data_IF_180010926628
#
_entry.id   IF_180010926628
#
_cell.length_a   1.000
_cell.length_b   1.000
_cell.length_c   1.000
_cell.angle_alpha   90.00
_cell.angle_beta   90.00
_cell.angle_gamma   90.00
#
_symmetry.space_group_name_H-M   'P 1'
#
loop_
_entity.id
_entity.type
_entity.pdbx_description
1 polymer ?
#
# COMPACT_ATOMS: atom_id res chain seq x y z
N UNK A 1 -4.80 -17.41 -10.24
CA UNK A 1 -4.82 -17.84 -8.97
C UNK A 1 -3.84 -16.67 -8.45
N UNK A 2 -3.23 -16.42 -7.21
CA UNK A 2 -2.15 -15.61 -6.57
C UNK A 2 -0.78 -15.70 -6.84
N UNK A 3 -0.49 -14.76 -7.68
CA UNK A 3 0.91 -14.88 -8.20
C UNK A 3 1.75 -15.65 -7.12
N UNK A 4 2.79 -16.54 -7.02
CA UNK A 4 3.80 -17.35 -6.31
C UNK A 4 4.55 -16.00 -6.12
N UNK A 5 5.48 -15.37 -7.19
CA UNK A 5 6.81 -15.02 -7.71
C UNK A 5 6.44 -13.19 -7.85
N UNK A 6 5.09 -12.63 -7.45
CA UNK A 6 4.80 -11.58 -8.05
C UNK A 6 3.41 -10.74 -6.89
N UNK A 7 2.86 -9.52 -7.63
CA UNK A 7 2.22 -9.04 -7.52
C UNK A 7 0.67 -9.56 -7.85
N UNK A 8 -0.52 -9.70 -7.45
CA UNK A 8 -1.62 -10.22 -7.34
C UNK A 8 -2.45 -11.55 -8.04
N UNK A 9 -3.00 -11.05 -8.72
CA UNK A 9 -3.50 -12.46 -9.74
C UNK A 9 -2.88 -12.55 -11.06
N UNK A 10 -2.28 -13.53 -11.17
CA UNK A 10 -1.81 -14.05 -12.92
C UNK A 10 -2.92 -14.07 -13.67
N UNK A 11 -4.05 -13.55 -13.56
CA UNK A 11 -5.00 -13.50 -15.20
C UNK A 11 -5.09 -12.34 -15.75
N UNK A 12 -4.36 -11.32 -14.52
CA UNK A 12 -4.42 -9.76 -14.51
C UNK A 12 -3.11 -9.54 -15.41
N UNK A 13 -3.08 -9.03 -16.24
CA UNK A 13 -2.06 -8.05 -16.75
C UNK A 13 -2.14 -6.64 -17.06
N UNK A 14 -1.00 -5.88 -16.67
CA UNK A 14 -1.15 -4.75 -16.96
C UNK A 14 -0.09 -4.07 -18.16
N UNK A 15 0.05 -4.50 -19.01
CA UNK A 15 0.59 -4.07 -20.31
C UNK A 15 1.25 -2.23 -20.02
N UNK A 16 2.74 -2.38 -20.43
CA UNK A 16 3.58 -1.25 -20.43
C UNK A 16 3.30 -1.16 -22.51
N UNK A 17 2.58 -0.17 -22.64
CA UNK A 17 3.09 -0.06 -24.19
C UNK A 17 3.92 0.69 -24.70
N UNK A 18 4.51 0.74 -25.77
CA UNK A 18 5.88 0.78 -26.50
C UNK A 18 6.29 2.23 -26.15
N UNK A 19 5.62 3.06 -26.12
CA UNK A 19 5.82 4.29 -25.83
C UNK A 19 6.22 4.52 -24.80
N UNK A 20 5.49 3.68 -23.41
CA UNK A 20 6.14 3.84 -21.89
C UNK A 20 7.29 3.26 -21.93
N UNK A 21 8.23 1.64 -22.63
CA UNK A 21 9.27 0.85 -22.60
C UNK A 21 9.89 1.92 -23.53
N UNK A 22 9.60 2.47 -24.98
CA UNK A 22 10.71 3.56 -25.04
C UNK A 22 11.34 4.63 -24.75
N UNK A 23 10.15 5.59 -23.32
CA UNK A 23 10.94 6.53 -22.47
C UNK A 23 11.89 6.29 -21.28
N UNK A 24 11.30 4.68 -20.84
CA UNK A 24 12.21 4.10 -19.83
C UNK A 24 13.55 3.90 -20.19
N UNK A 25 13.43 3.54 -21.58
CA UNK A 25 14.73 2.83 -22.26
C UNK A 25 15.83 4.10 -22.63
N UNK A 26 15.09 5.24 -23.17
CA UNK A 26 15.66 6.41 -23.27
C UNK A 26 16.26 6.91 -22.15
N UNK A 27 16.02 6.75 -20.82
CA UNK A 27 16.06 7.59 -19.38
C UNK A 27 17.09 6.81 -18.38
N UNK A 28 16.90 5.74 -18.68
CA UNK A 28 17.83 4.80 -17.69
C UNK A 28 18.08 3.33 -19.04
N UNK A 29 18.14 3.62 -19.75
CA UNK A 29 19.02 2.46 -20.92
C UNK A 29 17.78 1.11 -20.97
N UNK A 30 18.16 0.17 -21.87
CA UNK A 30 17.38 -0.76 -22.01
C UNK A 30 17.38 -1.75 -21.13
N UNK A 31 16.24 -2.29 -20.98
CA UNK A 31 16.16 -3.34 -19.95
C UNK A 31 16.61 -4.99 -20.52
N UNK A 32 17.25 -5.65 -19.39
CA UNK A 32 17.70 -6.81 -20.11
C UNK A 32 16.40 -7.93 -19.14
N UNK A 33 15.49 -8.51 -19.64
CA UNK A 33 14.77 -9.50 -19.08
C UNK A 33 15.06 -10.63 -18.54
N UNK A 34 14.81 -10.66 -17.28
CA UNK A 34 15.53 -12.18 -16.23
C UNK A 34 14.42 -13.11 -16.65
N UNK A 35 15.14 -14.45 -16.52
CA UNK A 35 14.29 -15.44 -16.17
C UNK A 35 14.26 -16.15 -14.89
N UNK A 36 12.55 -16.04 -14.43
CA UNK A 36 12.50 -16.14 -13.38
C UNK A 36 12.74 -17.89 -13.23
N UNK A 37 12.82 -18.47 -12.22
CA UNK A 37 12.34 -19.30 -11.19
C UNK A 37 11.06 -20.53 -11.70
N UNK A 38 10.91 -21.17 -12.03
CA UNK A 38 9.72 -22.44 -12.00
C UNK A 38 9.19 -22.34 -10.32
N UNK A 39 7.76 -22.53 -9.79
CA UNK A 39 7.88 -22.87 -9.21
C UNK A 39 7.80 -24.03 -8.64
N UNK A 40 7.97 -24.96 -9.54
CA UNK A 40 8.09 -26.80 -9.22
C UNK A 40 9.45 -26.76 -8.58
N UNK A 41 10.38 -25.93 -9.16
CA UNK A 41 12.05 -25.92 -9.21
C UNK A 41 11.87 -25.18 -7.49
N UNK A 42 11.37 -24.30 -7.04
CA UNK A 42 11.63 -23.67 -6.03
C UNK A 42 10.73 -24.26 -4.84
N UNK A 43 9.97 -25.01 -4.86
CA UNK A 43 9.35 -26.06 -4.19
C UNK A 43 10.14 -27.24 -3.55
N UNK A 44 11.30 -27.46 -4.49
CA UNK A 44 12.07 -28.65 -4.94
C UNK A 44 12.72 -28.68 -3.98
N UNK A 45 13.58 -27.03 -3.48
CA UNK A 45 14.73 -26.45 -2.94
C UNK A 45 14.07 -26.60 -1.85
N UNK A 46 13.20 -26.50 -0.68
CA UNK A 46 12.55 -26.61 0.10
C UNK A 46 13.00 -27.37 1.46
N UNK A 47 13.86 -27.11 2.56
CA UNK A 47 14.05 -28.18 3.58
C UNK A 47 12.57 -28.83 4.24
N UNK A 48 12.80 -30.16 4.44
CA UNK A 48 12.15 -30.55 5.62
C UNK A 48 11.25 -29.93 6.64
N UNK A 49 10.15 -30.08 7.18
CA UNK A 49 10.01 -29.11 8.05
C UNK A 49 10.00 -29.85 9.53
N UNK A 50 10.53 -28.89 10.48
CA UNK A 50 10.92 -29.24 11.91
C UNK A 50 9.68 -29.31 12.90
N UNK A 51 8.53 -28.93 12.26
CA UNK A 51 7.84 -28.79 13.46
C UNK A 51 7.10 -29.84 13.79
N UNK A 52 6.73 -31.05 14.70
CA UNK A 52 6.23 -31.80 14.71
C UNK A 52 4.48 -31.73 14.39
N UNK A 53 3.90 -32.91 14.36
CA UNK A 53 2.59 -33.28 13.28
C UNK A 53 1.27 -32.12 14.46
N UNK A 54 0.38 -31.45 14.05
CA UNK A 54 -0.89 -30.61 14.34
C UNK A 54 -1.94 -30.42 13.27
N UNK A 55 -3.15 -31.14 13.87
CA UNK A 55 -4.56 -31.05 13.26
C UNK A 55 -4.66 -29.76 12.29
N UNK A 56 -3.81 -28.77 12.83
CA UNK A 56 -4.29 -27.44 11.95
C UNK A 56 -3.18 -26.80 11.02
N UNK A 57 -1.85 -27.42 10.97
CA UNK A 57 -0.55 -27.09 10.54
C UNK A 57 -0.77 -27.59 8.88
N UNK A 58 -0.17 -27.16 7.78
CA UNK A 58 0.03 -27.52 6.20
C UNK A 58 1.73 -27.59 6.29
N UNK A 59 2.21 -28.89 5.80
CA UNK A 59 3.36 -28.78 5.82
C UNK A 59 4.01 -28.63 4.22
N UNK A 60 2.48 -28.86 2.96
CA UNK A 60 2.88 -29.03 1.79
C UNK A 60 3.96 -28.07 1.68
N UNK A 61 5.11 -28.24 0.62
CA UNK A 61 5.88 -26.91 0.06
C UNK A 61 5.18 -25.92 -0.64
N UNK A 62 4.32 -26.18 -1.06
CA UNK A 62 3.64 -25.56 -1.99
C UNK A 62 3.17 -24.10 -1.49
N UNK A 63 2.29 -24.86 0.27
CA UNK A 63 1.81 -23.95 1.19
C UNK A 63 2.52 -23.34 1.85
N UNK A 64 4.26 -23.49 2.28
CA UNK A 64 5.06 -22.99 3.18
C UNK A 64 5.73 -21.94 2.00
N UNK A 65 5.82 -21.90 0.60
CA UNK A 65 6.37 -21.04 -0.07
C UNK A 65 5.51 -19.78 -0.20
N UNK A 66 4.00 -20.20 -0.20
CA UNK A 66 3.06 -19.29 -0.89
C UNK A 66 3.08 -18.35 0.73
N UNK A 67 3.60 -18.75 1.50
CA UNK A 67 3.65 -18.04 2.72
C UNK A 67 4.94 -17.43 3.30
N UNK A 68 6.32 -17.57 2.64
CA UNK A 68 7.18 -17.54 3.40
C UNK A 68 7.59 -16.12 2.67
N UNK A 69 7.08 -14.94 1.89
CA UNK A 69 7.71 -13.83 1.74
C UNK A 69 6.50 -12.71 1.51
N UNK A 70 6.88 -11.55 1.63
CA UNK A 70 5.77 -10.66 1.51
C UNK A 70 6.03 -9.96 -0.15
N UNK A 71 6.39 -8.57 -0.41
CA UNK A 71 6.41 -8.09 -1.85
C UNK A 71 7.24 -6.74 -1.91
N UNK A 72 8.68 -7.07 -0.70
CA UNK A 72 9.24 -5.77 -0.86
C UNK A 72 10.09 -6.25 -1.80
N UNK A 73 11.38 -5.47 -2.20
CA UNK A 73 12.52 -5.92 -3.34
C UNK A 73 13.07 -7.26 -3.48
N UNK A 74 13.46 -6.93 -1.82
CA UNK A 74 14.69 -7.89 -1.71
C UNK A 74 13.64 -9.78 -1.69
N UNK A 75 12.06 -9.59 -1.42
CA UNK A 75 11.55 -10.81 -1.37
C UNK A 75 10.77 -11.14 -2.78
N UNK A 76 10.82 -10.04 -3.24
CA UNK A 76 10.90 -10.49 -5.33
C UNK A 76 12.08 -11.50 -5.85
N UNK A 77 13.42 -10.50 -5.34
CA UNK A 77 14.30 -10.86 -5.73
C UNK A 77 14.62 -12.42 -5.41
N UNK A 78 14.03 -13.07 -4.02
CA UNK A 78 14.12 -14.32 -3.93
C UNK A 78 13.76 -14.98 -4.59
N UNK A 79 12.39 -14.77 -4.65
CA UNK A 79 11.57 -15.39 -5.36
C UNK A 79 11.50 -15.90 -6.81
N UNK A 80 11.80 -14.94 -7.50
CA UNK A 80 12.03 -14.69 -8.97
C UNK A 80 13.38 -15.51 -9.52
N UNK A 81 14.09 -15.42 -8.46
CA UNK A 81 15.58 -16.38 -8.79
C UNK A 81 15.78 -17.38 -8.31
N UNK A 82 14.25 -18.19 -7.41
CA UNK A 82 14.62 -19.50 -6.91
C UNK A 82 15.65 -19.11 -5.09
N UNK A 83 15.98 -18.45 -4.95
CA UNK A 83 16.69 -17.97 -4.28
C UNK A 83 16.26 -18.18 -2.59
N UNK A 84 15.40 -19.26 -2.05
CA UNK A 84 14.56 -18.76 -1.01
C UNK A 84 15.37 -20.09 0.10
N UNK A 85 16.41 -19.22 1.27
CA UNK A 85 16.88 -19.96 2.12
C UNK A 85 15.73 -20.20 2.93
N UNK A 86 15.68 -19.61 3.08
CA UNK A 86 13.97 -19.78 4.73
C UNK A 86 12.73 -19.73 4.38
N UNK A 87 11.87 -20.68 4.81
CA UNK A 87 10.80 -20.54 4.46
C UNK A 87 9.91 -21.03 6.05
N UNK A 88 8.66 -20.99 6.10
CA UNK A 88 8.21 -21.32 7.57
C UNK A 88 8.18 -22.88 7.44
N UNK A 89 8.33 -23.53 8.35
CA UNK A 89 7.92 -24.86 8.56
C UNK A 89 6.78 -25.27 8.49
N UNK A 90 5.66 -24.97 8.69
CA UNK A 90 4.22 -25.30 8.40
C UNK A 90 3.43 -23.84 8.78
N UNK A 91 2.25 -24.15 8.04
CA UNK A 91 1.23 -22.77 7.71
C UNK A 91 0.71 -23.36 8.46
N UNK A 92 -0.44 -22.51 8.95
CA UNK A 92 -1.80 -22.67 10.00
C UNK A 92 -2.95 -21.87 9.52
N UNK A 93 -4.19 -22.38 9.15
CA UNK A 93 -5.32 -21.85 8.19
C UNK A 93 -6.17 -21.37 9.33
N UNK A 94 -6.49 -20.83 10.43
CA UNK A 94 -7.60 -20.97 11.79
C UNK A 94 -8.76 -20.23 11.04
N UNK A 95 -9.85 -20.47 11.29
CA UNK A 95 -10.90 -19.80 11.42
C UNK A 95 -11.66 -19.06 12.48
N UNK A 96 -11.12 -19.44 13.50
CA UNK A 96 -11.29 -18.63 15.05
C UNK A 96 -10.40 -18.49 15.84
N UNK A 97 -10.98 -17.39 17.07
CA UNK A 97 -10.09 -16.86 18.26
C UNK A 97 -9.78 -18.14 19.09
N UNK A 98 -10.24 -19.34 19.05
CA UNK A 98 -9.53 -20.62 19.75
C UNK A 98 -8.75 -21.51 19.01
N UNK A 99 -8.67 -21.65 18.00
CA UNK A 99 -8.02 -22.07 16.29
C UNK A 99 -6.50 -21.11 16.89
N UNK A 100 -6.67 -19.97 17.24
CA UNK A 100 -5.41 -19.06 17.10
C UNK A 100 -4.84 -19.74 18.25
N UNK A 101 -5.47 -19.45 19.46
CA UNK A 101 -5.26 -19.96 21.01
C UNK A 101 -4.73 -21.56 20.84
N UNK A 102 -5.31 -22.32 19.99
CA UNK A 102 -4.86 -23.68 20.32
C UNK A 102 -3.07 -23.62 19.34
N UNK A 103 -3.52 -22.62 18.17
CA UNK A 103 -1.90 -22.63 17.73
C UNK A 103 -0.26 -21.77 18.11
N UNK A 104 -1.40 -20.85 19.05
CA UNK A 104 -0.29 -20.20 19.78
C UNK A 104 0.49 -20.78 21.06
N UNK A 105 0.06 -22.01 22.08
CA UNK A 105 -0.09 -23.35 22.70
C UNK A 105 0.35 -24.19 22.38
N UNK A 106 0.29 -24.42 20.75
CA UNK A 106 1.62 -25.54 20.13
C UNK A 106 2.95 -24.83 20.03
N UNK A 107 2.82 -24.10 19.75
CA UNK A 107 3.94 -22.73 19.13
C UNK A 107 4.83 -22.98 20.39
N UNK A 108 4.06 -22.46 21.62
CA UNK A 108 5.23 -22.74 22.87
C UNK A 108 5.80 -24.27 23.21
N UNK A 109 4.77 -24.64 23.11
CA UNK A 109 5.11 -26.30 23.65
C UNK A 109 6.26 -26.88 22.68
N UNK A 110 6.50 -26.65 21.41
CA UNK A 110 7.46 -27.05 20.19
C UNK A 110 8.50 -25.82 20.44
N UNK A 111 8.46 -24.62 21.23
CA UNK A 111 9.23 -23.50 21.08
C UNK A 111 9.62 -22.93 19.81
N UNK A 112 8.81 -22.74 19.03
CA UNK A 112 8.27 -22.26 17.42
C UNK A 112 8.26 -20.87 17.56
N UNK A 113 9.08 -20.05 16.95
CA UNK A 113 8.69 -18.93 16.02
C UNK A 113 7.54 -18.96 15.26
N UNK A 114 6.23 -17.83 15.96
CA UNK A 114 5.16 -17.49 15.56
C UNK A 114 5.43 -15.51 14.27
N UNK A 115 4.82 -16.66 13.07
CA UNK A 115 4.76 -15.25 12.16
C UNK A 115 3.48 -15.40 11.62
N UNK A 116 2.84 -13.60 12.04
CA UNK A 116 1.07 -13.74 11.36
C UNK A 116 1.31 -13.22 9.84
N UNK A 117 0.39 -13.51 9.19
CA UNK A 117 0.43 -13.37 8.16
C UNK A 117 -0.84 -13.18 7.39
N UNK A 118 -1.18 -11.62 7.21
CA UNK A 118 -2.23 -11.71 6.50
C UNK A 118 -2.46 -12.06 4.85
N UNK A 119 -2.81 -10.83 3.99
CA UNK A 119 -2.51 -10.77 2.41
C UNK A 119 -1.11 -10.97 2.22
N UNK A 120 -0.23 -11.40 2.80
CA UNK A 120 1.04 -11.26 1.99
C UNK A 120 1.65 -9.97 1.43
N UNK A 121 1.20 -8.49 1.51
CA UNK A 121 1.43 -7.43 1.11
C UNK A 121 2.47 -6.64 1.77
N UNK A 122 3.12 -6.62 2.71
CA UNK A 122 4.09 -6.19 3.08
C UNK A 122 5.44 -6.09 2.24
N UNK A 123 5.78 -4.97 2.25
CA UNK A 123 6.77 -4.46 1.33
C UNK A 123 8.29 -4.07 2.09
N UNK A 124 7.96 -3.90 3.78
CA UNK A 124 9.22 -4.28 4.87
C UNK A 124 9.78 -5.15 5.18
N UNK A 125 9.51 -6.92 4.99
CA UNK A 125 9.94 -7.86 4.99
C UNK A 125 9.35 -8.19 6.41
N UNK A 126 8.43 -8.19 6.72
CA UNK A 126 7.90 -8.62 7.87
C UNK A 126 7.21 -10.12 7.84
N UNK A 127 7.26 -10.73 7.05
CA UNK A 127 7.03 -12.15 6.71
C UNK A 127 8.42 -12.84 6.53
N UNK A 128 9.51 -12.31 6.47
CA UNK A 128 10.69 -12.83 5.92
C UNK A 128 11.37 -14.14 7.46
N UNK A 129 11.30 -15.41 7.09
CA UNK A 129 12.12 -16.10 7.49
C UNK A 129 13.00 -15.64 8.44
N UNK A 130 13.19 -15.68 10.02
CA UNK A 130 14.48 -15.47 10.48
C UNK A 130 15.64 -16.78 10.60
N UNK A 131 16.76 -16.42 10.12
CA UNK A 131 18.00 -17.85 10.46
C UNK A 131 17.66 -18.30 12.01
N UNK A 132 17.94 -19.50 12.11
CA UNK A 132 17.79 -19.90 13.20
C UNK A 132 17.82 -21.62 13.47
N UNK A 133 17.51 -21.87 14.38
CA UNK A 133 17.45 -23.49 14.71
C UNK A 133 15.57 -23.76 15.52
N UNK A 134 15.60 -22.65 15.82
CA UNK A 134 14.05 -22.73 16.13
C UNK A 134 13.13 -23.06 14.77
N UNK A 135 11.74 -24.14 14.61
CA UNK A 135 11.23 -23.90 13.93
C UNK A 135 10.09 -22.70 13.75
N UNK A 136 9.33 -22.77 12.45
CA UNK A 136 8.98 -21.60 12.49
C UNK A 136 7.33 -21.87 11.93
N UNK A 137 6.14 -21.53 12.48
CA UNK A 137 5.07 -21.58 12.27
C UNK A 137 4.35 -20.12 11.85
N UNK A 138 3.89 -20.29 10.60
CA UNK A 138 3.37 -19.31 10.02
C UNK A 138 1.55 -19.47 10.31
N UNK A 139 1.24 -18.15 10.67
CA UNK A 139 -0.44 -18.38 11.07
C UNK A 139 -0.98 -17.10 9.90
N UNK A 140 -1.88 -18.04 9.03
CA UNK A 140 -2.62 -17.17 7.84
C UNK A 140 -3.52 -16.65 8.71
N UNK A 141 -3.80 -15.26 8.20
CA UNK A 141 -5.51 -15.39 9.06
C UNK A 141 -6.49 -15.00 8.12
N UNK A 142 -6.20 -15.47 6.74
CA UNK A 142 -7.35 -15.50 5.45
C UNK A 142 -8.66 -16.32 5.73
N UNK A 143 -8.19 -16.71 6.77
CA UNK A 143 -9.78 -17.88 6.44
C UNK A 143 -11.10 -17.10 7.44
N UNK A 144 -10.26 -15.65 8.58
CA UNK A 144 -11.52 -15.44 9.19
C UNK A 144 -11.86 -13.95 8.56
N UNK A 145 -12.77 -14.24 7.91
CA UNK A 145 -13.34 -12.86 7.06
C UNK A 145 -14.52 -12.71 7.41
N UNK A 146 -15.44 -12.84 8.42
CA UNK A 146 -17.02 -12.61 8.67
C UNK A 146 -16.86 -11.06 9.48
N UNK A 147 -17.70 -10.17 9.04
CA UNK A 147 -18.37 -9.73 10.13
C UNK A 147 -19.42 -10.05 10.97
N UNK A 148 -19.21 -9.68 12.45
CA UNK A 148 -19.40 -10.82 13.62
C UNK A 148 -20.39 -9.55 14.14
N UNK A 149 -20.29 -8.60 14.16
CA UNK A 149 -21.35 -7.54 14.67
C UNK A 149 -21.48 -6.25 13.54
N UNK A 150 -22.48 -5.37 13.75
CA UNK A 150 -22.74 -4.41 13.01
C UNK A 150 -24.08 -3.45 13.70
N UNK A 151 -23.35 -2.38 14.32
CA UNK A 151 -23.88 -1.07 15.27
C UNK A 151 -24.22 0.17 14.50
N UNK A 152 -25.49 0.72 14.51
CA UNK A 152 -26.11 1.57 13.44
C UNK A 152 -25.87 2.37 14.21
N UNK A 153 -26.09 2.63 15.53
CA UNK A 153 -26.29 3.27 16.32
C UNK A 153 -25.01 4.11 16.75
N UNK A 154 -23.64 3.00 17.33
CA UNK A 154 -22.44 4.09 17.27
C UNK A 154 -21.72 4.32 16.52
N UNK A 155 -21.90 3.26 14.99
CA UNK A 155 -21.42 3.57 13.78
C UNK A 155 -19.93 2.48 13.53
N UNK A 156 -20.09 1.39 14.26
CA UNK A 156 -19.40 0.96 14.58
C UNK A 156 -19.46 -1.20 13.72
N UNK A 157 -18.59 -1.30 13.59
CA UNK A 157 -18.38 -2.94 12.58
C UNK A 157 -17.31 -3.85 13.32
N UNK A 158 -17.86 -4.43 13.80
CA UNK A 158 -16.65 -6.04 14.24
C UNK A 158 -16.60 -6.68 13.33
N UNK A 159 -15.06 -7.31 12.97
CA UNK A 159 -14.90 -8.17 11.94
C UNK A 159 -13.84 -9.22 12.39
N UNK A 160 -14.14 -9.91 12.12
CA UNK A 160 -12.56 -10.95 11.92
C UNK A 160 -11.43 -10.06 11.11
N UNK A 161 -10.37 -10.40 11.94
CA UNK A 161 -9.43 -9.46 10.82
C UNK A 161 -8.61 -9.70 9.88
N UNK A 162 -8.85 -11.24 9.31
CA UNK A 162 -8.53 -11.89 7.96
C UNK A 162 -9.12 -11.25 6.87
N UNK A 163 -10.26 -10.30 6.96
CA UNK A 163 -10.81 -9.61 6.00
C UNK A 163 -10.42 -8.91 5.18
N UNK A 164 -10.65 -9.02 4.37
CA UNK A 164 -10.01 -8.27 3.13
C UNK A 164 -10.79 -7.55 2.22
N UNK A 165 -9.74 -5.99 1.86
CA UNK A 165 -10.89 -4.72 1.70
C UNK A 165 -11.70 -5.20 0.94
N UNK A 166 -11.68 -5.71 -0.05
CA UNK A 166 -13.09 -5.49 -1.24
C UNK A 166 -14.07 -6.52 -0.01
N UNK A 167 -14.09 -7.43 0.25
CA UNK A 167 -14.82 -8.39 1.30
C UNK A 167 -15.38 -7.69 2.33
N UNK A 168 -14.30 -6.68 3.23
CA UNK A 168 -14.80 -6.15 4.46
C UNK A 168 -16.36 -4.70 3.62
N UNK A 169 -15.74 -4.09 2.33
CA UNK A 169 -16.37 -2.79 1.75
C UNK A 169 -17.65 -3.76 1.02
N UNK A 170 -17.53 -4.70 0.89
CA UNK A 170 -19.17 -5.19 0.27
C UNK A 170 -20.18 -5.68 1.33
N UNK A 171 -19.31 -5.87 1.96
CA UNK A 171 -20.04 -6.71 3.49
C UNK A 171 -20.94 -4.80 4.45
N UNK A 172 -19.86 -4.09 4.46
CA UNK A 172 -20.68 -2.57 4.86
C UNK A 172 -21.28 -2.17 3.62
N UNK A 173 -21.22 -1.88 2.66
CA UNK A 173 -22.22 -1.37 1.77
C UNK A 173 -23.56 -2.44 1.24
N UNK A 174 -23.64 -3.59 1.81
CA UNK A 174 -24.94 -3.82 1.87
C UNK A 174 -26.12 -3.72 2.82
N UNK A 175 -24.98 -2.81 3.84
CA UNK A 175 -25.81 -2.02 4.48
C UNK A 175 -26.07 -0.54 4.43
N UNK A 176 -25.18 0.13 3.59
CA UNK A 176 -25.16 1.52 3.33
C UNK A 176 -23.80 1.94 3.98
N UNK A 177 -23.22 1.39 4.43
CA UNK A 177 -21.75 1.73 5.31
C UNK A 177 -20.36 1.56 3.99
N UNK A 178 -19.61 2.09 4.61
CA UNK A 178 -18.28 2.15 4.25
C UNK A 178 -16.96 2.19 5.18
N UNK A 179 -16.31 1.77 5.46
CA UNK A 179 -14.69 2.18 5.53
C UNK A 179 -13.74 3.06 5.63
N UNK A 180 -13.90 3.00 4.31
CA UNK A 180 -13.08 4.43 3.37
C UNK A 180 -11.89 3.92 4.01
N UNK A 181 -11.29 3.54 4.04
CA UNK A 181 -9.46 2.91 4.09
C UNK A 181 -9.25 2.10 2.62
N UNK A 182 -8.81 2.73 1.82
CA UNK A 182 -8.52 2.87 0.81
C UNK A 182 -6.95 2.33 0.41
N UNK A 183 -6.18 1.26 1.35
CA UNK A 183 -4.49 1.37 1.23
C UNK A 183 -4.08 1.15 -0.55
N UNK A 184 -3.31 1.31 -0.71
CA UNK A 184 -2.55 0.65 -2.65
C UNK A 184 -2.62 -0.76 -2.90
N UNK A 185 -2.61 -1.61 -1.69
CA UNK A 185 -2.73 -3.06 -1.69
C UNK A 185 -4.14 -3.73 -1.20
N UNK A 186 -4.87 -2.37 -1.21
CA UNK A 186 -6.51 -2.81 -0.94
C UNK A 186 -7.08 -4.16 -1.37
N UNK A 187 -6.74 -4.40 -2.72
CA UNK A 187 -7.02 -5.76 -3.04
C UNK A 187 -6.71 -7.20 -2.27
N UNK A 188 -5.88 -7.08 -1.93
CA UNK A 188 -5.14 -8.23 -0.90
C UNK A 188 -4.77 -7.91 0.33
N UNK A 189 -4.73 -7.19 0.96
CA UNK A 189 -4.54 -6.59 2.22
C UNK A 189 -5.82 -6.57 3.07
N UNK A 190 -5.44 -7.23 4.22
CA UNK A 190 -6.34 -7.56 5.54
C UNK A 190 -6.57 -6.29 6.53
N UNK A 191 -7.38 -6.12 6.81
CA UNK A 191 -7.59 -5.41 8.18
C UNK A 191 -7.28 -5.77 9.27
N UNK A 192 -6.69 -7.17 9.62
CA UNK A 192 -5.25 -7.08 11.06
C UNK A 192 -4.18 -6.92 10.21
N UNK A 193 -3.72 -6.78 9.27
CA UNK A 193 -2.45 -6.26 8.55
C UNK A 193 -3.03 -4.38 8.59
N UNK A 194 -3.97 -4.04 8.38
CA UNK A 194 -3.90 -2.54 8.58
C UNK A 194 -3.95 -1.70 9.68
N UNK A 195 -4.75 -2.79 11.01
CA UNK A 195 -3.83 -1.93 12.05
C UNK A 195 -2.68 -2.47 12.66
N UNK A 196 -2.15 -4.35 12.37
CA UNK A 196 -0.80 -3.96 12.77
C UNK A 196 0.47 -3.51 12.38
N UNK A 197 0.15 -2.28 10.97
CA UNK A 197 1.12 -1.94 10.31
C UNK A 197 0.88 -0.32 10.33
N UNK A 198 0.03 0.49 11.05
CA UNK A 198 -0.84 1.29 10.75
C UNK A 198 -0.93 1.72 9.48
N UNK A 199 -1.60 1.07 8.88
CA UNK A 199 -1.68 1.62 7.39
C UNK A 199 -2.27 2.66 7.83
N UNK A 200 -2.16 3.33 5.89
CA UNK A 200 -3.11 4.60 5.92
C UNK A 200 -3.64 4.68 4.32
N UNK A 201 -4.94 4.98 3.70
CA UNK A 201 -5.59 5.15 2.85
C UNK A 201 -5.53 6.05 1.89
N UNK A 202 -5.79 5.76 0.92
CA UNK A 202 -5.59 7.40 0.24
C UNK A 202 -6.63 8.19 0.21
N UNK A 203 -7.67 8.28 0.62
CA UNK A 203 -8.95 9.24 0.86
C UNK A 203 -8.81 9.53 2.67
N UNK A 204 -7.68 9.30 3.29
CA UNK A 204 -7.49 9.36 5.34
C UNK A 204 -7.75 10.52 5.00
N UNK A 205 -7.89 11.65 4.32
CA UNK A 205 -8.50 12.94 4.98
C UNK A 205 -9.90 13.36 5.37
N UNK A 206 -10.38 12.13 4.39
CA UNK A 206 -12.06 12.24 5.09
C UNK A 206 -12.08 11.22 6.26
N UNK A 207 -11.86 10.07 5.69
CA UNK A 207 -12.22 8.93 6.79
C UNK A 207 -11.31 8.58 8.04
N UNK A 208 -9.75 9.56 8.03
CA UNK A 208 -8.84 9.02 9.17
C UNK A 208 -8.02 8.27 8.71
N UNK A 209 -7.03 8.04 9.23
CA UNK A 209 -6.64 6.62 9.08
C UNK A 209 -6.57 5.59 10.27
N UNK A 210 -5.98 4.28 9.53
CA UNK A 210 -6.39 2.94 10.48
C UNK A 210 -6.22 3.24 12.05
N UNK A 211 -5.15 3.98 12.65
CA UNK A 211 -5.64 4.08 14.11
C UNK A 211 -6.63 5.38 14.25
N UNK A 212 -7.19 5.83 13.37
CA UNK A 212 -8.20 6.71 14.24
C UNK A 212 -9.77 5.96 13.52
N UNK A 213 -9.31 5.04 12.87
CA UNK A 213 -10.64 3.88 12.36
C UNK A 213 -10.70 2.63 13.02
N UNK A 214 -9.73 2.02 13.56
CA UNK A 214 -9.37 1.07 14.82
C UNK A 214 -10.22 1.90 16.21
N UNK A 215 -11.33 0.86 16.55
CA UNK A 215 -11.91 1.29 17.85
C UNK A 215 -11.63 0.20 18.89
N UNK A 216 -11.18 -0.71 18.36
CA UNK A 216 -11.30 -1.61 19.72
C UNK A 216 -11.28 -2.96 18.67
N UNK A 217 -10.50 -4.63 19.59
CA UNK A 217 -10.81 -5.59 19.12
C UNK A 217 -10.43 -6.74 20.11
N UNK A 218 -9.56 -7.84 19.51
CA UNK A 218 -9.42 -8.84 20.44
C UNK A 218 -8.00 -9.57 19.77
N UNK A 219 -6.92 -9.45 20.56
CA UNK A 219 -5.53 -10.33 20.50
C UNK A 219 -5.40 -11.43 21.30
N UNK A 220 -4.99 -12.57 20.63
CA UNK A 220 -4.29 -13.83 21.55
C UNK A 220 -2.97 -13.48 21.64
N UNK A 221 -3.01 -13.33 22.68
CA UNK A 221 -1.00 -14.03 23.23
C UNK A 221 -0.22 -15.26 23.98
N UNK A 222 0.80 -15.95 23.82
CA UNK A 222 1.02 -16.46 24.62
C UNK A 222 0.38 -16.45 26.21
N UNK A 223 0.61 -15.21 26.71
CA UNK A 223 0.16 -15.11 28.07
C UNK A 223 -1.45 -15.48 28.11
N UNK A 224 -2.16 -15.05 27.56
CA UNK A 224 -4.09 -14.96 27.39
C UNK A 224 -4.18 -14.37 26.28
N UNK A 225 -5.53 -14.00 26.32
CA UNK A 225 -6.44 -13.05 25.89
C UNK A 225 -6.51 -11.69 26.07
N UNK A 226 -6.34 -10.63 25.30
CA UNK A 226 -6.06 -9.21 25.28
C UNK A 226 -7.53 -9.02 25.07
N UNK A 227 -8.73 -8.40 25.26
CA UNK A 227 -10.03 -7.45 25.40
C UNK A 227 -9.18 -6.15 25.26
N UNK A 228 -9.90 -5.24 24.18
CA UNK A 228 -9.54 -3.89 23.91
C UNK A 228 -11.06 -3.84 23.84
N UNK A 229 -12.07 -2.85 24.84
CA UNK A 229 -12.88 -2.57 24.63
C UNK A 229 -12.92 -1.32 23.83
N UNK A 230 -14.74 -0.87 22.91
CA UNK A 230 -13.89 0.55 22.39
C UNK A 230 -14.76 1.79 23.25
N UNK A 231 -14.42 2.93 23.11
CA UNK A 231 -15.18 3.79 23.63
C UNK A 231 -14.90 5.32 23.12
N UNK A 232 -15.97 6.69 23.19
CA UNK A 232 -15.57 7.17 22.13
C UNK A 232 -14.83 8.19 22.38
N UNK A 233 -14.20 8.51 23.15
CA UNK A 233 -12.87 8.65 23.96
C UNK A 233 -13.09 8.04 25.62
N UNK A 234 -11.61 8.67 26.01
CA UNK A 234 -11.05 7.78 27.34
C UNK A 234 -10.51 8.70 28.02
N UNK A 235 -10.48 9.22 29.55
CA UNK A 235 -9.84 9.80 30.23
C UNK A 235 -8.86 9.07 31.12
N UNK A 236 -9.22 7.51 31.45
CA UNK A 236 -8.72 6.51 32.06
C UNK A 236 -7.52 5.41 31.74
N UNK A 237 -6.30 5.84 31.81
CA UNK A 237 -5.50 4.83 31.75
C UNK A 237 -4.86 5.07 30.24
N UNK A 238 -3.44 4.32 29.80
CA UNK A 238 -3.16 4.03 28.80
C UNK A 238 -3.99 3.47 27.50
N UNK A 239 -4.39 4.00 26.56
CA UNK A 239 -5.10 3.53 25.52
C UNK A 239 -4.01 2.50 24.86
N UNK A 240 -4.91 1.04 24.95
CA UNK A 240 -4.00 -0.32 24.84
C UNK A 240 -4.28 -0.27 23.16
N UNK A 241 -4.58 0.07 22.62
CA UNK A 241 -5.00 0.28 21.07
C UNK A 241 -3.72 0.18 20.75
N UNK A 242 -3.34 1.47 21.17
CA UNK A 242 -1.64 2.31 20.21
C UNK A 242 -0.72 1.45 20.60
N UNK A 243 -0.57 0.12 21.29
CA UNK A 243 0.51 -0.59 21.94
C UNK A 243 -0.16 -1.75 20.53
N UNK A 244 -0.95 -2.16 19.73
CA UNK A 244 -1.37 -2.72 19.06
C UNK A 244 -0.96 -2.10 17.86
N UNK A 245 -1.50 -1.38 17.25
CA UNK A 245 -1.44 -0.34 16.16
C UNK A 245 0.18 -0.50 16.31
N UNK A 246 0.80 -0.94 14.53
CA UNK A 246 1.89 -1.28 14.29
C UNK A 246 2.94 -1.94 15.01
N UNK A 247 2.47 -2.69 16.09
CA UNK A 247 2.90 -3.92 16.28
C UNK A 247 3.36 -4.62 15.38
N UNK A 248 3.10 -5.03 14.37
CA UNK A 248 3.49 -6.06 13.52
C UNK A 248 3.62 -7.80 13.74
N UNK A 249 2.33 -7.84 14.66
CA UNK A 249 2.09 -9.43 15.08
C UNK A 249 3.10 -9.79 16.59
N UNK A 250 3.89 -8.85 16.69
CA UNK A 250 4.35 -9.08 18.15
C UNK A 250 4.65 -9.16 19.39
N UNK A 251 3.26 -8.44 19.81
CA UNK A 251 2.71 -8.57 20.57
C UNK A 251 1.60 -10.00 20.83
N UNK A 252 1.30 -10.14 19.60
CA UNK A 252 0.16 -11.46 19.56
C UNK A 252 -0.70 -11.16 18.14
N UNK A 253 -1.44 -12.06 18.42
CA UNK A 253 -2.23 -12.39 16.91
C UNK A 253 -3.64 -11.63 17.06
N UNK A 254 -4.00 -10.15 15.93
CA UNK A 254 -5.07 -9.95 16.07
C UNK A 254 -5.97 -10.77 15.82
N UNK A 255 -7.53 -11.08 16.66
CA UNK A 255 -8.69 -12.08 15.55
C UNK A 255 -9.61 -11.17 15.16
N UNK A 256 -9.99 -10.36 15.88
CA UNK A 256 -10.85 -9.09 15.82
C UNK A 256 -11.09 -7.91 15.80
N UNK A 257 -11.74 -7.18 14.90
CA UNK A 257 -10.97 -5.44 15.05
C UNK A 257 -12.59 -4.53 15.06
N UNK A 258 -12.97 -3.62 15.94
CA UNK A 258 -13.81 -2.97 15.82
C UNK A 258 -13.70 -2.08 15.22
N UNK A 259 -14.01 -1.37 14.09
CA UNK A 259 -13.69 -0.24 13.55
C UNK A 259 -14.70 0.68 13.57
N UNK A 260 -14.64 1.90 13.13
CA UNK A 260 -15.65 3.53 13.27
C UNK A 260 -15.83 3.41 11.67
N UNK A 261 -17.15 3.57 11.39
CA UNK A 261 -17.73 3.00 9.57
C UNK A 261 -18.47 4.29 9.31
N UNK A 262 -18.60 4.93 8.39
CA UNK A 262 -19.26 5.98 7.74
C UNK A 262 -20.30 5.69 6.99
N UNK A 263 -21.47 6.40 6.82
CA UNK A 263 -22.37 6.29 5.71
C UNK A 263 -21.85 6.19 4.20
N UNK A 264 -22.30 5.70 3.48
CA UNK A 264 -21.71 5.45 2.22
C UNK A 264 -21.83 6.94 1.29
N UNK A 265 -21.21 7.67 0.58
CA UNK A 265 -21.41 9.14 0.35
C UNK A 265 -22.04 8.73 -1.19
N UNK A 266 -23.01 9.99 -0.73
CA UNK A 266 -24.37 10.18 -1.71
C UNK A 266 -23.14 10.65 -3.33
N UNK A 267 -21.80 11.12 -3.00
CA UNK A 267 -21.09 12.32 -4.12
C UNK A 267 -20.07 11.86 -3.74
N UNK A 268 -19.37 11.81 -4.94
CA UNK A 268 -18.22 11.80 -4.91
C UNK A 268 -16.89 12.23 -6.00
N UNK A 269 -16.15 12.98 -6.43
CA UNK A 269 -15.61 13.20 -7.44
C UNK A 269 -13.79 13.58 -7.23
N UNK A 270 -13.20 13.46 -8.38
CA UNK A 270 -11.87 14.10 -8.39
C UNK A 270 -11.40 14.47 -9.36
N UNK A 271 -10.63 15.79 -9.32
CA UNK A 271 -10.18 16.42 -9.97
C UNK A 271 -8.91 17.13 -10.23
N UNK A 272 -8.33 17.40 -11.72
CA UNK A 272 -7.00 17.40 -11.37
C UNK A 272 -6.05 18.91 -11.37
N UNK A 273 -5.73 19.79 -11.27
CA UNK A 273 -5.16 20.57 -11.11
C UNK A 273 -3.38 20.68 -11.61
N UNK A 274 -2.85 21.58 -12.51
CA UNK A 274 -1.69 21.33 -13.02
C UNK A 274 -0.95 23.00 -12.85
N UNK A 275 -0.36 23.12 -12.21
CA UNK A 275 0.76 24.09 -11.19
C UNK A 275 2.21 24.33 -12.54
N UNK A 276 2.69 25.35 -12.69
CA UNK A 276 3.71 26.13 -13.46
C UNK A 276 4.97 25.06 -12.92
N UNK A 277 4.89 24.89 -11.74
CA UNK A 277 6.00 24.40 -10.62
C UNK A 277 5.69 23.78 -9.54
N UNK A 278 7.00 23.55 -8.90
CA UNK A 278 6.61 22.47 -7.44
C UNK A 278 6.48 23.49 -6.55
N UNK A 279 7.33 24.70 -6.55
CA UNK A 279 7.14 25.76 -5.64
C UNK A 279 5.51 26.09 -5.50
N UNK A 280 5.37 26.55 -6.70
CA UNK A 280 3.54 26.94 -6.40
C UNK A 280 2.68 25.84 -6.63
N UNK A 281 2.90 24.61 -6.72
CA UNK A 281 2.04 23.24 -6.40
C UNK A 281 2.06 22.99 -4.72
N UNK A 282 3.16 22.84 -4.33
CA UNK A 282 3.41 23.09 -3.08
C UNK A 282 3.14 23.97 -1.98
N UNK A 283 2.93 25.09 -2.24
CA UNK A 283 2.25 26.10 -1.66
C UNK A 283 0.87 26.10 -1.53
N UNK A 284 0.40 26.09 -2.97
CA UNK A 284 -0.66 25.59 -2.82
C UNK A 284 -1.58 24.48 -2.01
N UNK A 285 -0.93 23.21 -2.16
CA UNK A 285 -1.34 21.49 -1.73
C UNK A 285 -1.43 22.32 -0.12
N UNK A 286 -0.44 22.77 0.53
CA UNK A 286 -0.29 23.48 1.94
C UNK A 286 -1.51 24.14 2.50
N UNK A 287 -1.75 24.93 1.02
CA UNK A 287 -2.62 26.31 2.09
C UNK A 287 -4.19 25.79 1.94
N UNK A 288 -4.19 24.52 1.02
CA UNK A 288 -5.52 23.33 0.97
C UNK A 288 -5.77 22.48 2.16
N UNK A 289 -4.29 22.20 2.61
CA UNK A 289 -4.40 21.48 3.54
C UNK A 289 -4.94 21.94 4.82
N UNK A 290 -4.20 23.04 4.95
CA UNK A 290 -3.78 23.77 6.29
C UNK A 290 -5.39 24.27 6.57
N UNK A 291 -6.19 24.84 5.24
CA UNK A 291 -7.52 25.21 5.62
C UNK A 291 -8.41 24.48 5.91
N UNK A 292 -8.20 23.14 6.11
CA UNK A 292 -8.83 22.42 6.95
C UNK A 292 -10.23 22.15 5.81
N UNK A 293 -9.96 22.04 4.97
CA UNK A 293 -11.89 21.51 3.68
C UNK A 293 -11.83 20.32 3.41
N UNK A 294 -13.24 19.87 3.75
CA UNK A 294 -13.89 18.77 3.78
C UNK A 294 -13.83 17.62 2.32
N UNK A 295 -12.51 17.90 2.28
CA UNK A 295 -12.02 16.66 0.78
C UNK A 295 -11.76 15.05 1.31
N UNK A 296 -11.47 14.61 0.58
CA UNK A 296 -11.54 13.29 0.76
C UNK A 296 -10.24 12.63 0.38
N UNK A 297 -9.29 13.28 -0.75
CA UNK A 297 -7.65 13.25 -0.95
C UNK A 297 -7.53 14.17 -1.45
N UNK A 298 -5.78 14.32 -1.16
CA UNK A 298 -4.99 15.26 -1.75
C UNK A 298 -4.13 14.45 -2.24
N UNK A 299 -3.37 14.33 -3.58
CA UNK A 299 -2.32 14.09 -4.15
C UNK A 299 -1.20 14.91 -5.25
N UNK A 300 -0.17 15.52 -4.76
CA UNK A 300 0.95 16.21 -5.20
C UNK A 300 1.43 15.27 -6.05
N UNK A 301 1.74 15.00 -7.34
CA UNK A 301 3.31 15.08 -7.84
C UNK A 301 3.74 15.86 -8.73
N UNK A 302 5.16 15.51 -8.56
CA UNK A 302 6.21 16.04 -8.76
C UNK A 302 6.03 16.32 -10.31
N UNK A 303 7.06 17.24 -11.38
CA UNK A 303 7.16 16.96 -12.06
C UNK A 303 7.36 16.09 -13.22
N UNK A 304 8.41 15.37 -12.73
CA UNK A 304 9.26 14.03 -13.23
C UNK A 304 7.77 12.89 -12.78
N UNK A 305 6.91 12.82 -12.30
CA UNK A 305 6.05 11.74 -12.18
C UNK A 305 4.99 12.35 -12.56
N UNK A 306 4.79 13.74 -12.75
CA UNK A 306 3.42 14.05 -13.79
C UNK A 306 3.45 13.86 -14.99
N UNK A 307 5.02 13.40 -15.62
CA UNK A 307 5.26 13.74 -17.16
C UNK A 307 5.00 11.88 -17.11
N UNK A 308 5.86 11.19 -16.22
CA UNK A 308 5.58 10.19 -16.54
C UNK A 308 4.16 9.58 -16.20
N UNK A 309 3.42 9.84 -15.17
CA UNK A 309 2.19 9.36 -15.54
C UNK A 309 0.90 9.71 -16.77
N UNK A 310 1.93 11.15 -17.64
CA UNK A 310 1.26 11.65 -18.48
C UNK A 310 1.54 10.71 -20.09
N UNK A 311 3.09 10.09 -20.01
CA UNK A 311 3.53 9.41 -20.82
C UNK A 311 2.65 7.76 -21.22
N UNK A 312 2.93 7.28 -19.46
CA UNK A 312 1.96 5.81 -19.26
C UNK A 312 0.59 5.69 -19.46
N UNK A 313 -0.06 6.98 -19.80
CA UNK A 313 -1.56 7.14 -20.14
C UNK A 313 -1.47 6.78 -21.41
N UNK A 314 -0.79 6.39 -22.09
CA UNK A 314 -0.87 5.85 -23.56
C UNK A 314 -1.42 6.77 -24.68
N UNK A 315 -2.25 7.95 -24.23
CA UNK A 315 -3.47 8.73 -25.51
C UNK A 315 -2.47 9.72 -25.91
N UNK A 316 -1.38 9.46 -26.85
CA UNK A 316 -0.46 11.09 -27.27
C UNK A 316 -1.59 12.51 -27.96
N UNK A 317 -2.42 11.77 -28.65
CA UNK A 317 -3.20 12.65 -29.09
C UNK A 317 -3.86 13.74 -28.10
N UNK A 318 -4.66 12.79 -27.22
CA UNK A 318 -5.20 14.27 -26.10
C UNK A 318 -3.95 14.25 -25.15
N UNK A 319 -3.02 13.74 -24.62
CA UNK A 319 -2.20 14.16 -23.87
C UNK A 319 -1.48 15.13 -24.34
N UNK A 320 -0.84 15.46 -25.99
CA UNK A 320 -0.41 16.65 -26.83
C UNK A 320 -1.71 17.89 -27.11
N UNK A 321 -2.71 17.46 -26.93
CA UNK A 321 -3.42 18.66 -26.59
C UNK A 321 -3.80 19.03 -25.69
N UNK A 322 -3.92 18.37 -24.18
CA UNK A 322 -3.83 18.70 -22.69
C UNK A 322 -2.62 19.69 -22.76
N UNK A 323 -1.40 19.07 -23.48
CA UNK A 323 0.13 19.55 -23.02
C UNK A 323 0.26 20.95 -23.52
N UNK A 324 -0.27 21.25 -24.84
CA UNK A 324 -0.35 22.50 -25.17
C UNK A 324 -1.49 23.34 -24.48
N UNK A 325 -2.34 23.09 -23.92
CA UNK A 325 -3.50 23.83 -23.48
C UNK A 325 -2.61 24.26 -22.55
N UNK A 326 -1.87 23.37 -21.15
CA UNK A 326 -1.30 23.58 -20.34
C UNK A 326 -0.35 24.84 -20.49
N UNK A 327 0.71 24.37 -21.50
CA UNK A 327 1.84 25.29 -21.73
C UNK A 327 1.08 26.64 -22.44
N UNK A 328 -0.10 26.84 -23.06
CA UNK A 328 -0.71 27.90 -23.10
C UNK A 328 -1.11 28.89 -21.77
N UNK A 329 -1.19 28.12 -20.90
CA UNK A 329 -1.96 28.23 -19.33
C UNK A 329 -0.92 28.53 -18.52
N UNK A 330 0.53 28.67 -18.65
CA UNK A 330 2.14 28.99 -18.32
C UNK A 330 2.01 27.16 -17.30
N UNK A 331 1.73 26.20 -17.33
CA UNK A 331 2.11 25.20 -17.06
C UNK A 331 2.98 23.93 -17.95
N UNK A 332 4.38 24.40 -18.62
CA UNK A 332 5.09 23.81 -19.24
C UNK A 332 5.99 22.63 -19.16
N UNK A 333 6.79 22.55 -19.39
CA UNK A 333 7.71 21.04 -18.48
C UNK A 333 8.20 21.08 -17.08
N UNK A 334 7.96 21.99 -16.44
CA UNK A 334 8.36 21.91 -14.73
C UNK A 334 6.48 21.49 -14.08
N UNK A 335 5.66 21.37 -15.11
CA UNK A 335 4.37 21.52 -14.64
C UNK A 335 4.48 20.19 -13.93
N UNK A 336 3.82 20.54 -12.24
CA UNK A 336 3.24 19.61 -11.37
C UNK A 336 1.68 19.00 -11.20
N UNK A 337 1.64 18.25 -11.41
CA UNK A 337 0.07 18.14 -10.63
C UNK A 337 -0.75 17.48 -9.20
N UNK A 338 -1.77 18.11 -9.08
CA UNK A 338 -2.43 17.97 -7.88
C UNK A 338 -3.97 17.41 -8.18
N UNK A 339 -3.82 15.79 -7.60
CA UNK A 339 -5.67 15.48 -7.72
C UNK A 339 -6.16 15.75 -6.45
N UNK A 340 -7.27 16.48 -6.31
CA UNK A 340 -8.28 16.99 -5.33
C UNK A 340 -9.69 15.93 -5.01
N UNK A 341 -9.81 15.35 -4.16
CA UNK A 341 -10.98 14.02 -4.44
C UNK A 341 -11.53 14.95 -3.23
N UNK A 342 -13.27 14.69 -3.29
CA UNK A 342 -14.30 15.70 -2.37
C UNK A 342 -15.48 14.36 -2.91
N UNK A 343 -15.82 13.97 -1.56
CA UNK A 343 -16.72 12.96 -1.52
C UNK A 343 -17.94 13.35 0.36
N UNK A 344 -19.31 12.63 -0.34
CA UNK A 344 -19.81 13.33 0.93
C UNK A 344 -21.31 13.47 0.83
N UNK A 345 -21.87 14.38 1.07
CA UNK A 345 -23.08 14.98 1.03
C UNK A 345 -22.88 16.43 -0.10
N UNK A 346 -23.36 16.02 -0.91
CA UNK A 346 -22.94 16.54 -2.51
C UNK A 346 -23.12 17.85 -2.42
N UNK A 347 -23.94 18.69 -1.52
CA UNK A 347 -23.43 20.17 -1.09
C UNK A 347 -22.21 20.77 -0.89
N UNK A 348 -21.77 20.02 0.65
CA UNK A 348 -20.83 19.93 1.10
C UNK A 348 -19.34 19.54 0.36
N UNK A 349 -19.53 19.12 0.19
CA UNK A 349 -18.60 18.03 -1.24
C UNK A 349 -18.04 19.20 -2.21
N UNK A 350 -19.18 19.68 -3.06
CA UNK A 350 -18.94 20.47 -4.15
C UNK A 350 -18.12 22.41 -3.74
N UNK A 351 -18.90 22.23 -1.80
CA UNK A 351 -18.34 23.63 -1.63
C UNK A 351 -16.59 23.59 -1.40
N UNK A 352 -16.46 22.53 -0.78
CA UNK A 352 -14.99 22.05 -0.22
C UNK A 352 -14.23 22.03 -1.78
N UNK A 353 -14.51 21.25 -2.09
CA UNK A 353 -13.71 21.36 -3.85
C UNK A 353 -13.81 23.13 -4.62
N UNK A 354 -14.81 23.60 -4.26
CA UNK A 354 -14.73 24.90 -4.64
C UNK A 354 -13.50 25.58 -4.00
N UNK A 355 -13.85 25.63 -3.09
CA UNK A 355 -12.89 26.52 -1.89
C UNK A 355 -11.45 26.01 -2.57
N UNK A 356 -11.09 25.11 -2.45
CA UNK A 356 -9.65 24.33 -2.70
C UNK A 356 -9.27 24.48 -4.43
N UNK A 357 -10.05 25.02 -5.18
CA UNK A 357 -9.65 25.34 -6.42
C UNK A 357 -9.52 26.86 -6.60
N UNK A 358 -10.52 27.44 -5.71
CA UNK A 358 -10.41 29.08 -5.25
C UNK A 358 -8.58 29.24 -4.83
N UNK A 359 -8.04 28.28 -3.78
CA UNK A 359 -6.86 27.94 -3.09
C UNK A 359 -5.75 28.01 -4.22
N UNK A 360 -5.89 27.19 -5.64
CA UNK A 360 -5.07 26.85 -6.38
C UNK A 360 -5.39 27.50 -7.21
N UNK A 361 -6.15 28.04 -7.82
CA UNK A 361 -6.00 29.53 -9.25
C UNK A 361 -5.09 30.86 -8.23
N UNK A 362 -5.29 30.83 -7.21
CA UNK A 362 -4.55 31.91 -6.30
C UNK A 362 -2.77 31.78 -6.55
N UNK A 363 -2.49 30.75 -7.19
CA UNK A 363 -1.49 30.34 -6.68
C UNK A 363 -0.85 29.39 -8.39
N UNK A 364 -1.51 30.31 -9.31
CA UNK A 364 -1.72 29.51 -11.04
C UNK A 364 -1.64 28.16 -11.09
N UNK A 365 -2.82 27.72 -10.11
CA UNK A 365 -3.44 26.57 -10.52
C UNK A 365 -4.31 26.21 -11.77
N UNK A 366 -4.29 25.08 -12.81
CA UNK A 366 -4.79 25.23 -14.00
C UNK A 366 -5.67 23.89 -13.61
N UNK A 367 -7.21 24.27 -13.51
CA UNK A 367 -7.95 22.58 -13.58
C UNK A 367 -8.76 22.23 -14.46
N UNK A 368 -8.08 21.41 -14.71
CA UNK A 368 -8.40 20.63 -16.22
C UNK A 368 -9.69 19.08 -16.19
N UNK A 369 -10.45 19.77 -15.14
CA UNK A 369 -12.00 19.03 -14.74
C UNK A 369 -11.61 17.46 -14.36
N UNK A 370 -12.66 16.07 -14.32
CA UNK A 370 -12.66 15.15 -13.41
C UNK A 370 -12.12 14.37 -14.46
N UNK A 371 -11.68 14.41 -15.52
CA UNK A 371 -11.47 13.09 -16.80
C UNK A 371 -10.41 12.57 -16.09
N UNK A 372 -9.08 12.69 -15.75
CA UNK A 372 -7.99 12.07 -15.02
C UNK A 372 -8.57 11.85 -14.00
N UNK A 373 -9.06 12.20 -12.86
CA UNK A 373 -9.56 11.62 -11.93
C UNK A 373 -10.17 10.52 -11.84
N UNK A 374 -11.75 10.72 -12.92
CA UNK A 374 -12.49 8.96 -12.60
C UNK A 374 -11.32 8.19 -13.04
N UNK A 375 -10.20 8.07 -14.50
CA UNK A 375 -9.34 7.27 -15.05
C UNK A 375 -8.59 6.98 -13.66
N UNK A 376 -7.92 7.78 -12.69
CA UNK A 376 -7.57 7.26 -11.55
C UNK A 376 -8.23 6.65 -10.62
N UNK A 377 -9.72 6.95 -10.09
CA UNK A 377 -10.27 6.37 -9.85
C UNK A 377 -10.62 4.87 -9.95
N UNK A 378 -10.77 4.51 -11.59
CA UNK A 378 -11.25 2.98 -11.63
C UNK A 378 -9.42 2.50 -11.98
N UNK A 379 -8.10 2.60 -11.84
CA UNK A 379 -7.06 2.25 -11.99
C UNK A 379 -6.07 2.00 -10.74
N UNK A 380 -6.67 3.00 -9.38
CA UNK A 380 -5.78 3.11 -8.69
C UNK A 380 -5.18 2.09 -7.67
N UNK A 381 -6.16 0.94 -7.61
CA UNK A 381 -5.47 -0.60 -7.40
C UNK A 381 -4.66 -1.36 -8.04
N UNK A 382 -4.57 -0.49 -9.91
CA UNK A 382 -4.41 -1.49 -10.59
C UNK A 382 -2.48 -1.21 -10.98
N UNK A 383 -2.19 0.10 -10.91
CA UNK A 383 -0.81 0.38 -10.59
C UNK A 383 0.22 -0.20 -10.05
N UNK A 384 -0.19 -1.21 -9.15
CA UNK A 384 0.87 -1.96 -8.50
C UNK A 384 1.46 -3.50 -9.30
N UNK A 385 0.36 -3.50 -10.40
CA UNK A 385 0.51 -4.71 -11.37
C UNK A 385 1.69 -4.01 -12.09
N UNK A 386 1.84 -2.67 -12.55
CA UNK A 386 3.12 -2.32 -13.20
C UNK A 386 4.48 -3.06 -12.78
N UNK A 387 4.80 -3.67 -11.51
CA UNK A 387 5.97 -4.05 -10.76
C UNK A 387 6.56 -5.43 -11.51
N UNK A 388 5.10 -6.07 -11.88
CA UNK A 388 5.12 -7.96 -12.65
C UNK A 388 5.65 -7.35 -14.15
N UNK A 389 4.64 -6.22 -14.84
CA UNK A 389 5.60 -5.95 -16.45
C UNK A 389 7.04 -5.47 -16.74
N UNK A 390 7.02 -4.44 -15.70
CA UNK A 390 8.10 -3.66 -15.52
C UNK A 390 9.46 -5.11 -15.56
N UNK A 391 9.34 -5.57 -14.28
CA UNK A 391 10.06 -6.92 -14.23
C UNK A 391 10.41 -7.92 -15.26
N UNK A 392 9.21 -7.99 -16.00
CA UNK A 392 9.31 -9.21 -17.28
C UNK A 392 10.21 -8.19 -18.63
N UNK A 393 10.17 -6.93 -18.36
CA UNK A 393 11.20 -6.03 -19.00
C UNK A 393 12.41 -5.48 -19.11
N UNK A 394 12.87 -6.03 -17.70
CA UNK A 394 14.70 -5.97 -17.12
C UNK A 394 14.71 -4.72 -16.00
N UNK A 395 13.28 -4.37 -15.94
CA UNK A 395 13.33 -2.96 -14.86
C UNK A 395 12.44 -3.88 -13.46
N UNK A 396 13.74 -3.38 -12.78
CA UNK A 396 12.99 -3.09 -11.24
C UNK A 396 12.21 -1.89 -10.51
N UNK A 397 11.07 -1.81 -10.23
CA UNK A 397 10.53 -0.56 -9.43
C UNK A 397 10.04 -1.09 -7.88
N UNK A 398 10.80 -0.28 -7.24
CA UNK A 398 10.98 -0.43 -5.61
C UNK A 398 10.21 1.56 -5.06
N UNK A 399 10.52 1.39 -3.58
CA UNK A 399 9.62 2.67 -3.49
C UNK A 399 10.10 2.79 -1.81
N UNK A 400 10.32 4.17 -1.65
CA UNK A 400 10.49 4.82 0.29
C UNK A 400 9.34 5.54 0.06
N UNK A 401 8.80 5.81 1.43
CA UNK A 401 8.06 6.37 2.04
C UNK A 401 8.46 6.88 3.22
N UNK A 402 8.06 7.79 3.28
CA UNK A 402 8.15 8.79 5.16
C UNK A 402 7.63 10.12 4.99
N UNK A 403 7.51 10.24 6.60
CA UNK A 403 6.50 11.41 6.66
C UNK A 403 7.33 12.57 7.37
N UNK A 404 7.16 13.87 7.24
CA UNK A 404 7.85 15.29 7.52
C UNK A 404 6.97 16.42 7.80
N UNK A 405 6.75 17.51 8.21
CA UNK A 405 6.35 19.07 8.76
C UNK A 405 6.65 19.69 7.57
N UNK A 406 6.17 20.52 7.15
CA UNK A 406 5.99 21.01 5.78
C UNK A 406 7.17 22.12 5.51
N UNK A 407 8.35 22.33 6.42
CA UNK A 407 9.46 23.18 6.09
C UNK A 407 10.48 21.64 5.92
N UNK A 408 10.89 20.62 5.99
CA UNK A 408 11.25 19.39 5.79
C UNK A 408 10.99 18.88 4.44
N UNK A 409 9.29 19.14 3.76
CA UNK A 409 8.75 17.99 2.52
C UNK A 409 9.69 18.32 1.12
N UNK A 410 10.04 19.39 0.75
CA UNK A 410 10.86 19.40 -0.35
C UNK A 410 12.42 19.13 -0.03
N UNK A 411 12.94 19.56 1.05
CA UNK A 411 14.30 19.24 1.39
C UNK A 411 14.04 17.53 1.38
N UNK A 412 13.17 16.86 1.68
CA UNK A 412 13.61 15.68 2.15
C UNK A 412 13.59 14.71 0.98
N UNK A 413 11.90 15.16 -0.22
CA UNK A 413 12.27 14.83 -1.90
C UNK A 413 13.38 14.93 -2.55
N UNK A 414 13.68 15.79 -2.16
CA UNK A 414 15.81 15.61 -3.05
C UNK A 414 16.52 15.14 -1.80
N UNK A 415 16.40 15.13 -1.11
CA UNK A 415 17.30 14.41 -0.68
C UNK A 415 17.53 12.55 -0.94
N UNK A 416 16.27 12.55 -1.06
CA UNK A 416 15.46 11.01 -1.20
C UNK A 416 16.29 10.70 -2.93
N UNK A 417 15.59 11.73 -3.91
CA UNK A 417 15.71 11.55 -5.30
C UNK A 417 17.17 11.35 -5.23
N UNK A 418 18.02 12.59 -4.61
CA UNK A 418 19.52 12.79 -4.88
C UNK A 418 20.31 11.42 -4.45
N UNK A 419 19.76 10.82 -3.38
CA UNK A 419 20.56 9.84 -2.83
C UNK A 419 20.40 8.14 -3.85
N UNK A 420 19.05 8.26 -4.44
CA UNK A 420 18.89 7.10 -4.93
C UNK A 420 19.52 7.01 -6.36
N UNK A 421 19.49 8.26 -6.88
CA UNK A 421 20.75 8.27 -8.36
C UNK A 421 21.47 8.51 -8.24
N UNK A 422 22.72 9.10 -6.70
CA UNK A 422 23.83 8.98 -6.61
C UNK A 422 24.12 6.99 -5.79
N UNK A 423 23.54 6.40 -5.34
CA UNK A 423 23.86 5.22 -5.15
C UNK A 423 23.98 4.04 -6.37
N UNK A 424 23.38 3.92 -7.35
CA UNK A 424 23.39 3.64 -8.49
C UNK A 424 24.48 4.25 -9.40
N UNK A 425 24.46 5.32 -9.43
CA UNK A 425 25.40 6.40 -10.12
C UNK A 425 26.55 5.62 -10.26
N UNK A 426 27.34 5.13 -9.21
CA UNK A 426 28.62 4.87 -8.55
C UNK A 426 28.83 3.26 -9.50
N UNK A 427 27.82 2.54 -9.76
CA UNK A 427 27.84 1.44 -10.69
C UNK A 427 27.58 2.01 -11.95
N UNK A 428 27.69 2.96 -12.71
CA UNK A 428 27.15 3.33 -13.60
C UNK A 428 26.07 3.15 -14.30
N UNK A 429 24.98 2.79 -13.44
CA UNK A 429 23.56 2.87 -13.72
C UNK A 429 22.71 4.10 -12.97
N UNK A 430 21.74 4.18 -14.56
CA UNK A 430 20.36 5.28 -14.10
C UNK A 430 19.30 5.20 -13.39
N UNK A 431 18.98 5.64 -12.76
CA UNK A 431 17.61 6.05 -11.75
C UNK A 431 16.54 6.82 -12.09
N UNK A 432 15.59 6.20 -12.66
CA UNK A 432 14.88 7.08 -13.01
C UNK A 432 13.51 7.69 -11.49
N UNK A 433 13.77 8.50 -10.56
CA UNK A 433 13.31 8.48 -9.15
C UNK A 433 12.34 9.92 -9.37
N UNK A 434 11.35 9.59 -8.98
CA UNK A 434 9.84 10.53 -9.05
C UNK A 434 9.06 10.38 -7.30
N UNK A 435 8.82 11.83 -6.98
CA UNK A 435 7.86 11.45 -6.20
C UNK A 435 6.52 12.15 -6.10
N UNK A 436 5.91 11.72 -5.44
CA UNK A 436 4.44 12.37 -5.00
C UNK A 436 4.32 12.95 -3.26
N UNK A 437 3.42 13.34 -3.00
CA UNK A 437 2.88 13.63 -1.87
C UNK A 437 1.46 12.67 -1.73
N UNK A 438 1.77 11.67 -1.04
CA UNK A 438 0.86 10.59 -1.02
C UNK A 438 -0.63 10.93 0.29
N UNK A 439 -0.26 11.32 1.45
CA UNK A 439 -0.94 11.48 2.38
C UNK A 439 -0.95 13.37 2.76
N UNK A 440 -1.37 13.86 2.58
CA UNK A 440 -1.20 15.37 3.24
C UNK A 440 -2.16 16.28 4.39
N UNK A 441 -1.75 16.38 5.25
CA UNK A 441 -1.95 17.11 6.73
C UNK A 441 -1.97 18.52 6.53
N UNK A 442 -2.35 19.24 8.11
CA UNK A 442 -1.95 20.43 8.04
C UNK A 442 -0.64 20.49 8.63
N UNK A 443 0.12 19.84 9.40
CA UNK A 443 1.13 20.10 9.88
C UNK A 443 2.25 19.52 8.79
N UNK A 444 2.43 18.52 7.57
CA UNK A 444 2.89 18.06 6.96
C UNK A 444 2.82 17.18 5.59
N UNK A 445 3.22 16.02 4.92
CA UNK A 445 2.40 15.30 4.39
C UNK A 445 4.13 14.00 4.30
N UNK A 446 3.48 13.12 3.39
CA UNK A 446 4.40 11.89 3.32
C UNK A 446 4.58 12.36 1.81
N UNK A 447 5.84 11.97 2.22
CA UNK A 447 7.05 12.15 0.84
C UNK A 447 7.30 10.63 0.23
N UNK A 448 6.42 10.28 -0.86
CA UNK A 448 6.73 9.25 -1.44
C UNK A 448 7.14 9.26 -3.03
N UNK A 449 8.87 8.10 -2.74
CA UNK A 449 9.73 8.13 -3.90
C UNK A 449 9.58 6.98 -4.68
N UNK A 450 9.74 7.34 -5.87
CA UNK A 450 9.42 5.92 -6.73
C UNK A 450 10.76 5.79 -7.67
N UNK A 451 10.86 4.65 -7.52
CA UNK A 451 12.85 4.16 -8.31
C UNK A 451 12.51 3.41 -9.32
N UNK A 452 12.82 3.13 -10.56
CA UNK A 452 12.68 2.59 -11.58
C UNK A 452 14.21 2.66 -11.90
N UNK A 453 14.69 1.51 -12.14
CA UNK A 453 16.24 0.77 -12.50
C UNK A 453 16.35 -0.02 -13.44
N UNK A 454 17.44 -0.57 -13.91
CA UNK A 454 17.48 -1.82 -14.56
C UNK A 454 17.90 -2.84 -13.91
N UNK A 455 17.34 -4.41 -14.17
CA UNK A 455 17.89 -5.45 -13.26
C UNK A 455 19.03 -6.17 -14.51
N UNK A 456 20.20 -6.18 -13.32
CA UNK A 456 21.40 -6.80 -14.02
C UNK A 456 21.78 -7.62 -14.63
N UNK A 457 20.30 -8.54 -14.48
CA UNK A 457 19.94 -10.06 -14.74
C UNK A 457 20.79 -11.18 -14.29
N UNK A 458 21.02 -10.66 -12.78
CA UNK A 458 21.67 -11.99 -11.88
C UNK A 458 21.13 -11.62 -10.61
N UNK A 459 21.12 -12.74 -9.67
CA UNK A 459 20.39 -12.36 -8.46
C UNK A 459 21.41 -11.75 -7.64
N UNK A 460 22.75 -11.79 -7.84
CA UNK A 460 24.03 -11.19 -7.17
C UNK A 460 24.43 -9.76 -7.35
N UNK A 461 23.85 -9.45 -9.00
CA UNK A 461 24.10 -8.17 -9.18
C UNK A 461 22.61 -7.40 -9.06
N UNK A 462 21.50 -7.79 -8.85
CA UNK A 462 20.34 -7.35 -8.42
C UNK A 462 20.08 -6.70 -7.13
N UNK A 463 20.88 -7.93 -6.40
CA UNK A 463 20.93 -7.45 -5.13
C UNK A 463 21.52 -6.86 -4.09
N UNK A 464 23.39 -6.64 -4.78
CA UNK A 464 23.98 -5.44 -4.47
C UNK A 464 23.46 -4.06 -5.03
#
# INVERSE_FOLDING_TARGET
>A
MKRWNGWGDDSIDFALGDDALAFLAERIGPGLPNVDASHASACAQLPPSRLPPHRLVQLAPEVRLANALGQSLPDWLRLRHGRIASVPDGVAFPDSGAQVRDLLDYAVACGALVIVCGGATSVAGHLTVPAGERPVLSINMTRMRAMLNLDTEAQLATFQAGVFGPDLEAQLRAHGYTLGHFPQSFEYSTLGGWVVTRSSGQQSLRYGRIEQLFAGGRVETPAGRLDLPTFPASAAGTDLREMVLGSEGRLGVLTEATVRITRLPHFETFNAVFFPNWEAAAAATRAIAQGRLALSMLRLSNALETTTMLTLAGHKKLVGTLETYLRWRGCADGKCMLMIGASGEQAGAKAALRSALVLARRRGGVHVGRKMGDKWKQNRFRNVYLRNTAWQHGYAIDTVETAVDWPGVTPMMHAIERAATAALGEDGEQVHAYTHLSHLYAQGASVYSTFVYRLAGSYEGDLA
#
